data_IF_163348945108
#
_entry.id   IF_163348945108
#
_cell.length_a   1.000
_cell.length_b   1.000
_cell.length_c   1.000
_cell.angle_alpha   90.00
_cell.angle_beta   90.00
_cell.angle_gamma   90.00
#
_symmetry.space_group_name_H-M   'P 1'
#
loop_
_entity.id
_entity.type
_entity.pdbx_description
1 polymer ?
#
# COMPACT_ATOMS: atom_id res chain seq x y z
N UNK A 1 20.91 0.51 18.68
CA UNK A 1 19.25 1.51 18.78
C UNK A 1 18.24 0.50 20.13
N UNK A 2 17.79 1.47 20.71
CA UNK A 2 17.01 0.94 22.24
C UNK A 2 15.95 0.27 21.63
N UNK A 3 15.33 -0.60 22.65
CA UNK A 3 14.18 -1.60 21.93
C UNK A 3 13.14 -0.88 21.91
N UNK A 4 12.97 0.32 22.50
CA UNK A 4 11.71 1.08 22.69
C UNK A 4 11.26 2.07 20.57
N UNK A 5 12.60 2.50 20.63
CA UNK A 5 13.22 2.81 19.32
C UNK A 5 12.60 1.52 18.15
N UNK A 6 13.29 0.36 18.57
CA UNK A 6 12.65 -0.64 17.44
C UNK A 6 11.56 -1.15 17.13
N UNK A 7 10.51 -1.36 18.43
CA UNK A 7 9.18 -1.71 18.07
C UNK A 7 8.34 -0.21 17.54
N UNK A 8 8.65 0.93 17.91
CA UNK A 8 7.72 1.95 17.31
C UNK A 8 8.43 1.93 16.15
N UNK A 9 9.34 1.40 15.41
CA UNK A 9 9.98 1.68 13.82
C UNK A 9 9.49 0.49 12.89
N UNK A 10 9.43 -1.01 13.83
CA UNK A 10 8.64 -1.91 13.38
C UNK A 10 7.23 -1.68 13.20
N UNK A 11 6.70 -0.87 14.08
CA UNK A 11 4.85 -0.37 13.88
C UNK A 11 4.79 0.23 12.27
N UNK A 12 5.74 1.37 12.04
CA UNK A 12 5.95 2.06 11.20
C UNK A 12 6.08 1.67 10.01
N UNK A 13 6.52 0.47 10.10
CA UNK A 13 6.70 -0.40 8.52
C UNK A 13 5.78 -1.16 8.89
N UNK A 14 4.91 -1.89 9.76
CA UNK A 14 3.63 -2.61 9.23
C UNK A 14 2.46 -1.34 9.04
N UNK A 15 2.06 -0.44 9.42
CA UNK A 15 1.12 0.60 8.72
C UNK A 15 1.40 1.04 7.61
N UNK A 16 2.87 0.65 7.45
CA UNK A 16 2.99 1.25 6.20
C UNK A 16 2.72 0.47 4.65
N UNK A 17 2.59 -1.11 5.11
CA UNK A 17 2.17 -2.09 4.49
C UNK A 17 0.88 -2.17 4.38
N UNK A 18 -0.24 -2.04 5.62
CA UNK A 18 -1.53 -1.89 5.58
C UNK A 18 -2.01 -0.51 4.71
N UNK A 19 -1.40 0.45 4.90
CA UNK A 19 -1.98 1.45 4.13
C UNK A 19 -1.58 1.38 2.94
N UNK A 20 -0.90 0.92 2.41
CA UNK A 20 -0.83 0.60 0.73
C UNK A 20 -1.79 -0.65 0.42
N UNK A 21 -1.85 -1.71 1.10
CA UNK A 21 -2.60 -2.63 1.13
C UNK A 21 -4.26 -2.00 0.93
N UNK A 22 -4.14 -1.47 1.49
CA UNK A 22 -6.08 -0.76 2.32
C UNK A 22 -5.93 0.18 0.94
N UNK A 23 -4.97 1.07 0.42
CA UNK A 23 -5.60 1.79 -0.98
C UNK A 23 -5.90 0.53 -2.27
N UNK A 24 -5.21 -0.08 -2.44
CA UNK A 24 -4.83 -1.46 -3.60
C UNK A 24 -6.07 -2.24 -3.52
N UNK A 25 -6.64 -2.24 -2.40
CA UNK A 25 -7.38 -3.49 -2.25
C UNK A 25 -9.57 -2.88 -2.35
N UNK A 26 -9.14 -1.85 -1.60
CA UNK A 26 -10.41 -1.24 -1.84
C UNK A 26 -10.88 -0.52 -2.72
N UNK A 27 -9.51 -0.12 -3.81
CA UNK A 27 -10.14 0.16 -4.92
C UNK A 27 -11.26 -0.89 -5.93
N UNK A 28 -11.38 -1.84 -5.85
CA UNK A 28 -12.58 -2.53 -6.99
C UNK A 28 -13.90 -2.67 -6.11
N UNK A 29 -13.96 -2.54 -4.44
CA UNK A 29 -15.29 -2.49 -3.81
C UNK A 29 -15.79 -0.95 -4.13
N UNK A 30 -14.93 0.57 -4.30
CA UNK A 30 -15.63 1.36 -4.35
C UNK A 30 -16.02 1.81 -6.22
N UNK A 31 -15.06 1.43 -6.96
CA UNK A 31 -14.81 1.60 -8.01
C UNK A 31 -16.18 1.94 -9.21
N UNK A 32 -17.69 1.09 -8.71
CA UNK A 32 -19.14 1.23 -9.45
C UNK A 32 -19.30 2.58 -8.41
N UNK A 33 -18.83 2.85 -7.41
CA UNK A 33 -19.37 4.35 -7.10
C UNK A 33 -19.16 5.78 -7.81
N UNK A 34 -17.69 5.45 -7.83
CA UNK A 34 -16.91 6.37 -8.12
C UNK A 34 -17.35 6.63 -9.86
N UNK A 35 -17.38 5.58 -10.60
CA UNK A 35 -18.18 5.67 -11.96
C UNK A 35 -19.11 6.04 -11.96
N UNK A 36 -20.36 5.71 -11.15
CA UNK A 36 -21.45 6.11 -11.43
C UNK A 36 -21.33 7.87 -10.74
N UNK A 37 -20.58 8.46 -9.81
CA UNK A 37 -20.46 9.77 -9.56
C UNK A 37 -19.95 10.40 -10.66
N UNK A 38 -18.96 10.27 -11.56
CA UNK A 38 -18.32 10.52 -12.77
C UNK A 38 -19.35 10.73 -14.11
N UNK A 39 -20.63 9.62 -13.82
CA UNK A 39 -21.50 9.20 -14.95
C UNK A 39 -20.55 8.56 -16.20
N UNK A 40 -19.33 7.71 -15.59
CA UNK A 40 -18.85 6.95 -16.72
C UNK A 40 -19.13 5.36 -16.46
N UNK A 41 -18.63 4.63 -17.45
CA UNK A 41 -18.39 3.18 -17.37
C UNK A 41 -17.47 2.73 -16.63
N UNK A 42 -18.07 1.77 -15.79
CA UNK A 42 -17.10 0.68 -14.63
C UNK A 42 -15.39 0.58 -15.79
N UNK A 43 -15.65 0.19 -16.79
CA UNK A 43 -14.45 -0.64 -17.94
C UNK A 43 -13.66 0.97 -18.02
N UNK A 44 -14.38 1.88 -18.43
CA UNK A 44 -13.19 3.31 -18.17
C UNK A 44 -12.62 3.58 -17.06
N UNK A 45 -13.62 3.64 -15.89
CA UNK A 45 -13.21 3.97 -14.48
C UNK A 45 -11.64 3.06 -13.91
N UNK A 46 -11.90 1.96 -14.40
CA UNK A 46 -10.86 0.75 -14.23
C UNK A 46 -9.07 1.56 -14.46
N UNK A 47 -9.35 1.90 -15.72
CA UNK A 47 -8.43 2.79 -16.10
C UNK A 47 -7.29 4.14 -15.36
N UNK A 48 -8.59 4.41 -14.65
CA UNK A 48 -8.29 5.48 -13.73
C UNK A 48 -7.49 4.93 -12.90
N UNK A 49 -7.56 3.89 -12.08
CA UNK A 49 -6.96 3.57 -11.00
C UNK A 49 -5.32 2.84 -11.62
N UNK A 50 -5.23 2.97 -12.56
CA UNK A 50 -3.80 2.61 -13.24
C UNK A 50 -2.92 3.79 -12.52
N UNK A 51 -3.24 4.96 -12.39
CA UNK A 51 -2.52 6.46 -11.91
C UNK A 51 -2.53 6.34 -10.41
N UNK A 52 -3.10 5.44 -9.51
CA UNK A 52 -2.68 5.33 -8.17
C UNK A 52 -1.22 3.92 -8.28
N UNK A 53 -1.33 3.08 -9.18
CA UNK A 53 -0.39 1.75 -9.41
C UNK A 53 0.64 2.75 -10.12
N UNK A 54 0.67 3.33 -11.05
CA UNK A 54 1.95 4.03 -11.79
C UNK A 54 2.30 5.03 -10.83
N UNK A 55 1.91 5.45 -9.56
CA UNK A 55 2.44 6.31 -8.73
C UNK A 55 3.40 5.70 -7.53
N UNK A 56 2.46 3.87 -7.34
CA UNK A 56 3.58 2.92 -6.68
C UNK A 56 4.54 2.71 -7.19
N UNK A 57 4.29 2.58 -8.90
CA UNK A 57 5.90 2.01 -9.66
C UNK A 57 7.11 2.84 -9.22
N UNK A 58 6.20 4.39 -9.68
CA UNK A 58 7.17 5.49 -10.24
C UNK A 58 8.01 5.58 -8.40
N UNK A 59 7.17 5.11 -7.47
CA UNK A 59 7.42 5.58 -5.89
C UNK A 59 8.89 4.99 -5.93
N UNK A 60 9.07 3.52 -5.90
CA UNK A 60 9.44 2.59 -5.67
C UNK A 60 11.25 2.95 -6.51
N UNK A 61 10.90 3.14 -7.48
CA UNK A 61 12.57 3.91 -8.20
C UNK A 61 13.12 5.20 -7.53
N UNK A 62 12.13 6.24 -7.27
CA UNK A 62 12.12 7.56 -7.44
C UNK A 62 12.76 7.56 -5.27
N UNK A 63 12.02 6.23 -4.66
CA UNK A 63 12.62 6.45 -3.59
C UNK A 63 14.13 5.59 -3.06
N UNK A 64 14.54 5.05 -3.91
CA UNK A 64 15.41 4.11 -3.71
C UNK A 64 16.81 5.42 -3.57
N UNK A 65 16.82 6.46 -4.96
CA UNK A 65 17.12 7.99 -4.82
C UNK A 65 16.96 8.74 -3.58
N UNK A 66 15.63 9.47 -3.10
CA UNK A 66 15.28 9.94 -2.01
C UNK A 66 15.69 9.45 -0.76
N UNK A 67 15.63 8.46 -0.28
CA UNK A 67 16.74 7.86 0.71
C UNK A 67 18.46 7.87 0.82
N UNK A 68 19.27 8.43 -0.34
CA UNK A 68 20.35 8.73 -0.25
C UNK A 68 20.39 10.45 0.03
N UNK A 69 19.37 11.34 0.28
CA UNK A 69 19.13 12.92 0.20
C UNK A 69 18.27 13.21 0.87
N UNK A 70 17.21 13.21 0.88
CA UNK A 70 16.20 13.01 2.23
C UNK A 70 16.26 12.02 3.22
N UNK A 71 16.23 12.80 4.68
CA UNK A 71 16.23 11.76 5.76
C UNK A 71 14.53 11.01 6.17
N UNK A 72 14.72 9.52 6.19
CA UNK A 72 13.32 8.77 6.21
C UNK A 72 12.19 9.74 6.73
N UNK A 73 12.72 10.20 8.02
CA UNK A 73 11.81 10.96 8.94
C UNK A 73 10.99 12.52 8.31
N UNK A 74 11.76 13.23 7.22
CA UNK A 74 10.84 13.91 6.75
C UNK A 74 10.36 13.66 5.14
N UNK A 75 10.97 12.65 4.36
CA UNK A 75 10.09 11.59 3.70
C UNK A 75 8.75 11.25 4.39
N UNK A 76 8.56 10.20 5.64
CA UNK A 76 7.05 10.18 5.97
C UNK A 76 6.15 11.14 6.18
N UNK A 77 6.89 11.95 7.34
CA UNK A 77 6.23 13.62 6.86
C UNK A 77 5.49 14.55 6.27
N UNK A 78 6.46 14.47 5.07
CA UNK A 78 5.90 15.32 4.20
C UNK A 78 5.02 14.58 3.22
N UNK A 79 4.89 12.93 3.03
CA UNK A 79 4.36 12.17 2.98
C UNK A 79 2.80 11.83 3.79
N UNK A 80 2.89 12.83 4.84
CA UNK A 80 1.69 12.78 5.11
C UNK A 80 0.63 14.19 4.75
N UNK A 81 1.37 15.43 4.75
CA UNK A 81 1.08 16.39 4.04
C UNK A 81 0.40 16.10 2.61
N UNK A 82 1.10 15.70 1.80
CA UNK A 82 0.51 14.72 0.10
C UNK A 82 -0.45 13.98 0.36
N UNK A 83 -0.65 13.37 1.39
CA UNK A 83 -1.85 12.26 2.07
C UNK A 83 -2.95 12.73 1.60
N UNK A 84 -2.99 13.81 3.12
CA UNK A 84 -4.17 14.72 3.77
C UNK A 84 -4.28 15.76 2.37
N UNK A 85 -3.86 16.52 1.04
CA UNK A 85 -4.19 16.89 0.45
C UNK A 85 -4.76 15.78 -1.11
N UNK A 86 -4.15 15.16 -0.93
CA UNK A 86 -4.52 13.92 -1.91
C UNK A 86 -6.36 13.54 -1.60
N UNK A 87 -6.13 12.80 -0.19
CA UNK A 87 -7.55 13.08 -0.15
C UNK A 87 -8.64 14.25 0.07
N UNK A 88 -8.19 15.34 0.49
CA UNK A 88 -8.85 16.79 0.11
C UNK A 88 -9.45 17.24 -1.44
N UNK A 89 -8.26 16.58 -2.15
CA UNK A 89 -8.50 16.27 -3.70
C UNK A 89 -9.24 15.09 -4.40
N UNK A 90 -9.98 14.40 -3.31
CA UNK A 90 -10.72 13.31 -3.85
C UNK A 90 -12.35 13.58 -3.30
N UNK A 91 -12.09 14.57 -2.08
CA UNK A 91 -13.39 15.18 -1.14
C UNK A 91 -14.21 16.27 -2.25
N UNK A 92 -13.14 17.12 -3.04
CA UNK A 92 -13.59 18.53 -3.36
C UNK A 92 -13.15 17.97 -5.57
N UNK A 93 -12.95 16.77 -6.00
CA UNK A 93 -13.08 16.24 -7.01
C UNK A 93 -14.22 16.30 -7.77
N UNK A 94 -14.32 17.39 -9.02
CA UNK A 94 -15.56 17.45 -9.74
C UNK A 94 -15.17 17.24 -10.63
N UNK A 95 -13.54 16.82 -11.35
CA UNK A 95 -13.20 16.56 -12.69
C UNK A 95 -12.04 15.23 -12.08
N UNK A 96 -12.67 14.66 -13.47
CA UNK A 96 -11.56 13.26 -13.67
C UNK A 96 -10.26 13.36 -13.63
N UNK A 97 -9.71 14.55 -13.92
CA UNK A 97 -7.99 14.85 -13.85
C UNK A 97 -7.68 15.27 -12.35
N UNK A 98 -8.39 15.86 -11.57
CA UNK A 98 -8.18 15.90 -10.49
C UNK A 98 -8.46 14.73 -9.21
N UNK A 99 -9.31 13.80 -9.49
CA UNK A 99 -9.21 12.24 -8.94
C UNK A 99 -8.48 11.78 -9.38
N UNK A 100 -7.72 11.58 -10.87
CA UNK A 100 -6.43 10.86 -11.53
C UNK A 100 -5.35 10.99 -10.83
N UNK A 101 -4.89 12.47 -10.88
CA UNK A 101 -3.96 13.28 -10.02
C UNK A 101 -3.91 12.88 -8.45
N UNK A 102 -4.90 13.05 -7.66
CA UNK A 102 -5.25 12.49 -6.22
C UNK A 102 -4.92 11.06 -6.08
N UNK A 103 -5.26 10.43 -7.15
CA UNK A 103 -4.88 8.69 -6.65
C UNK A 103 -3.61 8.64 -6.87
N UNK A 104 -2.78 9.23 -8.20
CA UNK A 104 -1.17 9.05 -8.82
C UNK A 104 -0.63 9.72 -7.40
N UNK A 105 -0.93 10.88 -6.71
CA UNK A 105 -0.37 11.12 -5.20
C UNK A 105 -0.02 10.17 -4.50
N UNK A 106 -1.91 9.73 -4.32
CA UNK A 106 -1.40 8.48 -3.04
C UNK A 106 -0.98 7.23 -3.04
N UNK A 107 -0.86 6.90 -4.46
CA UNK A 107 0.37 6.02 -4.97
C UNK A 107 1.51 5.95 -4.72
N UNK A 108 2.00 7.35 -4.99
CA UNK A 108 3.37 7.83 -5.05
C UNK A 108 3.63 7.79 -3.13
N UNK A 109 2.82 8.50 -2.30
CA UNK A 109 2.63 8.29 -1.11
C UNK A 109 3.12 6.85 -0.71
N UNK A 110 2.04 5.99 -0.64
CA UNK A 110 1.86 4.64 -0.10
C UNK A 110 3.06 3.87 -0.67
N UNK A 111 3.64 3.91 -1.83
CA UNK A 111 4.87 3.39 -2.48
C UNK A 111 6.51 3.55 -1.59
N UNK A 112 6.51 5.17 -1.41
CA UNK A 112 7.54 5.74 -0.40
C UNK A 112 7.41 4.99 0.50
N UNK A 113 6.62 5.19 1.34
CA UNK A 113 6.05 4.37 2.84
C UNK A 113 6.19 3.32 3.21
N UNK A 114 5.71 2.12 1.75
CA UNK A 114 6.16 0.68 1.43
C UNK A 114 7.49 0.92 1.74
N UNK A 115 7.82 1.38 1.11
CA UNK A 115 9.43 1.37 0.53
C UNK A 115 10.54 1.77 1.84
N UNK A 116 10.23 2.47 2.78
CA UNK A 116 10.39 2.77 4.02
C UNK A 116 10.35 1.75 4.80
N UNK A 117 9.34 1.31 4.84
CA UNK A 117 8.46 0.54 5.53
C UNK A 117 9.72 -1.04 5.36
N UNK A 118 9.90 -1.27 4.29
CA UNK A 118 10.90 -2.65 4.00
C UNK A 118 12.38 -2.42 4.40
N UNK A 119 12.92 -1.31 4.17
CA UNK A 119 13.94 -0.78 4.37
C UNK A 119 14.37 -0.70 6.13
N UNK A 120 13.38 -0.30 6.68
CA UNK A 120 13.63 -0.07 8.08
C UNK A 120 13.55 -1.95 8.80
N UNK A 121 12.59 -2.54 8.03
CA UNK A 121 12.64 -4.10 8.51
C UNK A 121 13.74 -4.90 8.32
N UNK A 122 15.10 -4.20 6.88
CA UNK A 122 15.81 -5.18 6.85
C UNK A 122 17.45 -4.66 7.25
N UNK A 123 16.84 -3.32 8.02
CA UNK A 123 17.94 -2.54 8.72
C UNK A 123 18.12 -3.12 10.30
N UNK A 124 17.10 -3.74 10.77
CA UNK A 124 16.91 -3.85 12.11
C UNK A 124 16.89 -5.06 12.14
N UNK A 125 16.61 -6.08 11.01
CA UNK A 125 16.53 -7.44 11.60
C UNK A 125 17.74 -8.40 10.30
N UNK A 126 18.24 -9.66 11.00
CA UNK A 126 19.39 -9.90 10.30
C UNK A 126 19.09 -11.58 10.00
N UNK A 127 19.47 -12.35 8.67
CA UNK A 127 19.23 -13.49 9.01
C UNK A 127 17.83 -14.25 8.41
N UNK A 128 17.57 -15.42 9.59
CA UNK A 128 16.56 -16.04 9.62
C UNK A 128 15.34 -14.94 9.72
N UNK A 129 15.65 -14.16 11.16
CA UNK A 129 14.74 -13.13 11.80
C UNK A 129 13.78 -12.20 10.43
N UNK A 130 15.55 -11.85 9.91
CA UNK A 130 14.29 -10.88 8.76
C UNK A 130 13.83 -10.96 8.21
N UNK A 131 13.75 -12.19 7.28
CA UNK A 131 12.80 -13.35 6.35
C UNK A 131 11.39 -13.12 7.18
N UNK A 132 11.38 -14.17 8.99
CA UNK A 132 10.31 -13.90 9.06
C UNK A 132 9.26 -12.30 9.64
N UNK A 133 10.37 -11.52 9.46
CA UNK A 133 9.73 -10.15 9.87
C UNK A 133 8.99 -9.15 8.77
N UNK A 134 9.85 -9.43 7.72
CA UNK A 134 9.22 -9.64 6.61
C UNK A 134 7.96 -10.11 6.12
N UNK A 135 7.86 -11.51 6.35
CA UNK A 135 6.81 -11.97 5.83
C UNK A 135 5.51 -11.66 7.07
N UNK A 136 6.22 -11.29 8.36
CA UNK A 136 4.83 -10.88 9.38
C UNK A 136 4.45 -9.48 8.90
N UNK A 137 5.35 -8.73 8.09
CA UNK A 137 5.35 -6.90 7.72
C UNK A 137 3.93 -7.18 6.82
N UNK A 138 4.41 -8.33 5.62
CA UNK A 138 3.28 -8.54 4.50
C UNK A 138 1.92 -8.97 4.89
N UNK A 139 1.89 -9.69 5.90
CA UNK A 139 0.56 -9.72 6.83
C UNK A 139 -0.11 -8.83 6.92
N UNK A 140 0.39 -7.68 7.33
CA UNK A 140 -0.37 -6.32 7.56
C UNK A 140 -1.02 -5.53 6.12
N UNK A 141 -0.11 -6.11 5.14
CA UNK A 141 -1.37 -5.59 3.72
C UNK A 141 -2.39 -6.47 3.86
N UNK A 142 -2.50 -7.76 3.90
CA UNK A 142 -3.22 -8.94 4.02
C UNK A 142 -4.23 -8.11 4.44
N UNK A 143 -4.34 -7.93 5.89
CA UNK A 143 -5.15 -7.84 6.96
C UNK A 143 -5.42 -6.13 6.73
N UNK A 144 -5.21 -5.32 6.09
CA UNK A 144 -5.76 -4.32 5.72
C UNK A 144 -7.05 -4.65 4.47
N UNK A 145 -6.31 -5.49 3.63
CA UNK A 145 -7.71 -5.98 2.67
C UNK A 145 -8.29 -7.48 3.40
N UNK A 146 -8.49 -7.73 4.42
CA UNK A 146 -9.79 -7.94 5.34
C UNK A 146 -10.30 -7.09 5.87
N UNK A 147 -9.86 -6.14 6.49
CA UNK A 147 -10.90 -4.99 6.86
C UNK A 147 -11.21 -3.54 6.23
N UNK A 148 -10.32 -3.35 5.30
CA UNK A 148 -11.10 -2.24 4.64
C UNK A 148 -11.85 -2.46 3.49
N UNK A 149 -12.22 -3.61 2.88
CA UNK A 149 -13.36 -3.96 1.90
C UNK A 149 -14.62 -3.82 2.53
N UNK A 150 -14.51 -4.73 4.07
CA UNK A 150 -15.85 -4.62 4.95
C UNK A 150 -16.85 -3.52 5.27
N UNK A 151 -15.59 -2.61 5.73
CA UNK A 151 -15.75 -0.65 6.17
C UNK A 151 -15.74 0.11 4.72
N UNK A 152 -15.40 -0.07 3.48
CA UNK A 152 -16.12 0.30 2.70
C UNK A 152 -17.77 -0.12 2.20
N UNK A 153 -17.79 -1.45 2.84
CA UNK A 153 -18.97 -2.21 1.89
C UNK A 153 -20.36 -1.34 3.02
N UNK A 154 -19.45 -1.69 4.24
CA UNK A 154 -20.54 -0.73 5.42
C UNK A 154 -20.61 0.70 5.00
N UNK A 155 -19.71 1.37 5.20
CA UNK A 155 -20.10 2.91 4.60
C UNK A 155 -20.86 2.94 3.29
N UNK A 156 -20.95 2.28 2.58
CA UNK A 156 -21.50 2.74 1.08
C UNK A 156 -23.01 1.78 1.59
N UNK A 157 -22.72 0.81 1.51
CA UNK A 157 -24.52 0.50 2.37
C UNK A 157 -25.62 1.54 3.33
N UNK A 158 -24.62 2.49 3.82
CA UNK A 158 -25.54 3.67 4.76
C UNK A 158 -25.39 4.98 3.77
N UNK A 159 -25.21 4.92 2.40
CA UNK A 159 -25.21 6.05 1.35
C UNK A 159 -24.28 7.17 2.20
N UNK A 160 -22.99 6.53 2.77
CA UNK A 160 -21.59 7.69 2.63
C UNK A 160 -21.23 7.71 1.41
N UNK A 161 -20.60 8.78 1.02
CA UNK A 161 -19.91 8.66 0.35
C UNK A 161 -18.84 8.17 0.05
N UNK A 162 -17.93 7.52 -1.40
CA UNK A 162 -16.97 7.07 -1.54
C UNK A 162 -15.64 7.28 -0.98
N UNK A 163 -15.57 8.72 -0.85
CA UNK A 163 -14.36 9.25 -0.72
C UNK A 163 -14.09 9.10 1.05
N UNK A 164 -14.75 9.10 1.95
CA UNK A 164 -14.92 8.77 3.01
C UNK A 164 -14.24 7.40 3.15
N UNK A 165 -14.19 6.33 2.94
CA UNK A 165 -13.36 5.15 2.81
C UNK A 165 -11.50 5.61 2.42
N UNK A 166 -11.83 6.51 1.50
CA UNK A 166 -9.85 7.10 1.63
C UNK A 166 -9.73 8.59 2.79
N UNK A 167 -10.41 8.71 3.43
CA UNK A 167 -10.48 9.48 4.39
C UNK A 167 -9.54 8.39 5.59
N UNK A 168 -10.73 7.46 5.91
CA UNK A 168 -10.45 6.03 6.79
C UNK A 168 -9.14 5.82 6.89
N UNK A 169 -8.72 5.67 5.36
CA UNK A 169 -7.39 5.05 5.36
C UNK A 169 -6.47 5.92 5.78
N UNK A 170 -6.86 7.04 5.33
CA UNK A 170 -5.86 8.19 5.84
C UNK A 170 -5.53 8.23 7.18
N UNK A 171 -6.86 7.70 8.08
CA UNK A 171 -5.89 7.17 9.63
C UNK A 171 -4.74 6.45 9.98
N UNK A 172 -4.58 5.55 8.93
CA UNK A 172 -3.33 4.61 9.26
C UNK A 172 -2.49 5.74 8.78
N UNK A 173 -2.22 6.58 8.25
CA UNK A 173 -1.41 7.67 7.78
C UNK A 173 -1.23 8.43 9.05
N UNK A 174 -1.90 8.96 9.70
CA UNK A 174 -2.04 9.82 10.84
C UNK A 174 -1.68 9.05 12.03
N UNK A 175 -1.31 7.35 12.37
CA UNK A 175 -0.84 6.87 13.22
C UNK A 175 0.80 6.79 12.83
N UNK A 176 1.13 6.25 11.59
CA UNK A 176 2.34 6.65 10.88
C UNK A 176 3.27 7.90 11.08
N UNK A 177 2.52 8.90 11.32
CA UNK A 177 2.91 10.49 11.22
C UNK A 177 3.07 10.76 12.89
N UNK A 178 2.48 10.27 13.42
CA UNK A 178 2.22 10.80 15.00
C UNK A 178 3.92 9.85 15.45
N UNK A 179 3.85 8.67 15.45
CA UNK A 179 4.80 7.85 15.55
C UNK A 179 6.39 8.35 15.24
N UNK A 180 6.70 9.41 14.18
CA UNK A 180 7.73 9.49 13.70
C UNK A 180 8.16 10.90 14.53
N UNK A 181 7.60 11.47 15.21
CA UNK A 181 7.68 11.89 16.48
C UNK A 181 8.49 11.67 17.45
N UNK A 182 8.65 10.44 17.91
CA UNK A 182 8.99 9.81 19.14
C UNK A 182 10.19 8.21 18.56
N UNK A 183 10.69 8.71 17.56
CA UNK A 183 11.28 7.52 16.56
C UNK A 183 12.53 8.91 16.46
N UNK A 184 13.99 7.88 16.46
CA UNK A 184 15.43 7.88 16.00
C UNK A 184 15.28 7.34 14.72
N UNK A 185 15.66 7.37 13.90
CA UNK A 185 15.56 7.22 12.13
C UNK A 185 16.82 6.73 11.95
N UNK A 186 17.40 5.94 10.91
CA UNK A 186 19.05 5.19 10.85
C UNK A 186 19.39 6.65 10.03
N UNK A 187 20.38 7.08 10.39
CA UNK A 187 20.82 7.63 9.37
C UNK A 187 21.83 7.05 7.76
N UNK A 188 21.13 7.68 6.60
CA UNK A 188 21.57 6.93 5.17
C UNK A 188 22.18 7.99 4.65
N UNK A 189 23.74 8.01 4.68
CA UNK A 189 24.18 9.08 3.58
C UNK A 189 25.47 8.10 3.60
N UNK A 190 26.58 9.33 2.81
CA UNK A 190 27.62 8.44 1.94
C UNK A 190 28.63 7.80 3.03
N UNK A 191 28.42 8.15 4.37
CA UNK A 191 29.48 7.67 5.35
C UNK A 191 28.86 6.51 5.77
N UNK A 192 27.73 5.71 5.59
CA UNK A 192 27.34 4.43 6.05
C UNK A 192 27.94 3.96 4.34
N UNK A 193 27.77 4.08 3.09
CA UNK A 193 28.82 3.36 2.11
C UNK A 193 30.16 3.08 1.97
N UNK A 194 30.42 3.85 3.11
CA UNK A 194 32.38 3.69 2.81
C UNK A 194 32.23 2.38 4.19
N UNK A 195 31.87 2.27 5.29
CA UNK A 195 31.86 0.93 6.06
C UNK A 195 31.41 -0.48 5.49
N UNK A 196 30.67 -0.50 4.55
CA UNK A 196 29.90 -1.39 3.90
C UNK A 196 31.16 -2.46 3.00
N UNK A 197 31.56 -3.08 3.46
CA UNK A 197 32.25 -4.37 2.47
C UNK A 197 31.84 -4.24 1.16
N UNK A 198 32.68 -4.44 0.13
CA UNK A 198 32.72 -4.36 -1.39
C UNK A 198 31.39 -5.05 -1.05
N UNK A 199 30.35 -5.53 -1.83
CA UNK A 199 29.27 -5.66 -2.44
C UNK A 199 29.81 -6.61 -3.53
N UNK A 200 30.27 -7.79 -3.39
CA UNK A 200 30.32 -8.28 -4.55
C UNK A 200 29.07 -8.25 -5.44
N UNK A 201 28.92 -7.98 -6.55
CA UNK A 201 28.17 -7.92 -7.55
C UNK A 201 28.03 -9.02 -8.18
N UNK A 202 26.85 -10.33 -7.50
CA UNK A 202 27.25 -11.36 -8.40
C UNK A 202 26.05 -11.19 -9.49
N UNK A 203 26.72 -11.73 -10.88
CA UNK A 203 25.73 -11.96 -11.69
C UNK A 203 24.39 -12.46 -11.57
N UNK A 204 23.12 -11.80 -11.94
CA UNK A 204 21.85 -12.32 -11.98
C UNK A 204 22.14 -13.70 -13.14
N UNK A 205 21.19 -14.86 -12.13
CA UNK A 205 21.53 -16.04 -13.15
C UNK A 205 19.81 -15.88 -13.78
N UNK A 206 20.28 -16.74 -14.69
CA UNK A 206 18.74 -17.35 -15.62
C UNK A 206 17.36 -17.82 -14.29
N UNK A 207 17.85 -18.18 -13.12
CA UNK A 207 16.72 -18.73 -12.19
C UNK A 207 16.03 -17.33 -11.56
N UNK A 208 17.16 -15.93 -11.45
CA UNK A 208 16.31 -14.53 -11.08
C UNK A 208 15.64 -13.96 -12.04
N UNK A 209 15.09 -14.51 -13.25
CA UNK A 209 14.42 -14.41 -14.64
C UNK A 209 13.31 -14.84 -14.54
N UNK A 210 13.25 -16.14 -14.50
CA UNK A 210 12.32 -17.10 -14.17
C UNK A 210 11.41 -16.72 -13.01
N UNK A 211 12.44 -16.48 -11.89
CA UNK A 211 11.00 -15.98 -10.25
C UNK A 211 10.70 -15.02 -10.54
N UNK A 212 11.44 -13.74 -11.39
CA UNK A 212 10.70 -12.43 -11.43
C UNK A 212 9.47 -12.58 -12.68
N UNK A 213 9.64 -13.19 -13.44
CA UNK A 213 8.37 -13.55 -14.38
C UNK A 213 7.32 -14.24 -13.61
N UNK A 214 7.29 -15.75 -12.75
CA UNK A 214 6.56 -15.97 -11.85
C UNK A 214 5.95 -15.36 -10.84
N UNK A 215 6.63 -14.15 -10.62
CA UNK A 215 5.99 -13.14 -9.51
C UNK A 215 5.41 -12.31 -10.14
N UNK A 216 5.35 -11.73 -11.65
CA UNK A 216 4.69 -10.94 -12.19
C UNK A 216 3.33 -11.45 -12.65
N UNK A 217 3.86 -12.45 -13.23
CA UNK A 217 2.21 -13.14 -13.24
C UNK A 217 1.44 -13.63 -12.19
N UNK A 218 1.73 -14.03 -11.15
CA UNK A 218 1.09 -13.88 -9.53
C UNK A 218 0.60 -12.91 -9.53
N UNK A 219 1.35 -11.53 -9.41
CA UNK A 219 0.73 -10.15 -8.98
C UNK A 219 -0.15 -9.95 -10.10
N UNK A 220 -0.35 -10.49 -11.15
CA UNK A 220 -1.17 -9.89 -12.19
C UNK A 220 -2.23 -10.55 -11.71
N UNK A 221 -2.53 -11.88 -11.85
CA UNK A 221 -3.44 -12.88 -11.71
C UNK A 221 -3.92 -12.29 -9.87
N UNK A 222 -3.87 -11.94 -9.05
CA UNK A 222 -4.17 -11.31 -7.95
C UNK A 222 -4.25 -9.91 -8.01
N UNK A 223 -4.24 -8.87 -8.80
CA UNK A 223 -4.47 -7.45 -8.28
C UNK A 223 -6.16 -7.73 -9.51
N UNK A 224 -6.00 -8.75 -10.68
CA UNK A 224 -6.80 -8.64 -11.49
C UNK A 224 -8.37 -9.19 -11.03
N UNK A 225 -8.04 -10.55 -10.30
CA UNK A 225 -9.09 -10.98 -8.67
C UNK A 225 -9.63 -9.95 -8.26
N UNK A 226 -8.72 -9.07 -7.35
CA UNK A 226 -9.39 -8.30 -6.75
C UNK A 226 -9.95 -7.05 -7.18
N UNK A 227 -9.54 -6.66 -8.59
CA UNK A 227 -9.95 -5.35 -8.93
C UNK A 227 -11.59 -5.55 -9.03
N UNK A 228 -11.70 -6.81 -10.09
CA UNK A 228 -12.91 -6.68 -10.64
C UNK A 228 -14.08 -8.40 -9.89
N UNK A 229 -13.03 -8.93 -8.74
CA UNK A 229 -14.51 -9.60 -7.75
C UNK A 229 -15.71 -9.04 -7.78
N UNK A 230 -15.61 -8.05 -6.87
CA UNK A 230 -16.70 -7.17 -6.40
C UNK A 230 -17.65 -6.39 -7.14
N UNK A 231 -17.39 -6.18 -8.62
CA UNK A 231 -17.78 -6.09 -9.82
C UNK A 231 -18.63 -7.24 -9.91
N UNK A 232 -17.93 -8.42 -10.36
CA UNK A 232 -18.83 -9.61 -10.97
C UNK A 232 -19.70 -10.09 -9.93
N UNK A 233 -19.55 -9.80 -8.47
CA UNK A 233 -20.18 -10.46 -7.41
C UNK A 233 -21.49 -10.11 -7.36
N UNK A 234 -21.54 -8.17 -8.02
CA UNK A 234 -22.92 -7.11 -7.94
C UNK A 234 -23.57 -7.63 -9.17
N UNK A 235 -23.08 -8.21 -10.17
CA UNK A 235 -23.71 -9.07 -11.69
C UNK A 235 -23.95 -10.03 -11.39
N UNK A 236 -23.97 -11.05 -10.65
CA UNK A 236 -24.71 -12.12 -9.90
C UNK A 236 -25.67 -11.93 -9.27
N UNK A 237 -26.23 -10.69 -8.72
CA UNK A 237 -26.96 -10.31 -7.65
C UNK A 237 -26.50 -10.30 -6.33
N UNK A 238 -25.29 -10.45 -5.92
CA UNK A 238 -24.95 -10.37 -4.81
C UNK A 238 -24.96 -9.52 -4.04
N UNK A 239 -24.97 -8.61 -2.69
CA UNK A 239 -25.04 -7.65 -1.95
C UNK A 239 -23.81 -6.74 -1.94
N UNK A 240 -23.32 -5.54 -1.88
CA UNK A 240 -22.36 -5.22 -1.56
C UNK A 240 -21.78 -5.22 -0.17
N UNK A 241 -22.56 -5.77 0.82
CA UNK A 241 -21.82 -6.63 1.88
C UNK A 241 -21.14 -7.91 1.91
N UNK A 242 -21.94 -8.66 0.46
CA UNK A 242 -21.24 -10.10 0.23
C UNK A 242 -20.12 -9.95 -0.41
N UNK A 243 -20.12 -8.98 -1.44
CA UNK A 243 -18.98 -8.81 -2.31
C UNK A 243 -17.91 -8.50 -1.48
N UNK A 244 -17.59 -7.51 -0.15
CA UNK A 244 -16.56 -7.48 0.75
C UNK A 244 -16.73 -8.31 1.29
N UNK A 245 -17.09 -9.16 2.05
CA UNK A 245 -17.06 -10.40 2.66
C UNK A 245 -16.04 -11.33 1.70
N UNK A 246 -16.35 -11.44 0.45
CA UNK A 246 -15.66 -12.00 -0.55
C UNK A 246 -14.37 -12.03 -0.33
N UNK A 247 -14.03 -10.94 -0.30
CA UNK A 247 -12.52 -10.10 -0.79
C UNK A 247 -11.77 -10.34 0.47
N UNK A 248 -12.44 -9.93 1.75
CA UNK A 248 -12.15 -9.98 3.06
C UNK A 248 -11.68 -11.43 3.59
N UNK A 249 -12.88 -12.93 3.32
CA UNK A 249 -12.32 -13.84 3.19
C UNK A 249 -11.24 -14.41 2.31
N UNK A 250 -10.82 -13.78 1.20
CA UNK A 250 -9.64 -14.54 0.51
C UNK A 250 -8.17 -13.92 1.22
N UNK A 251 -8.66 -12.45 1.45
CA UNK A 251 -7.34 -11.68 2.53
C UNK A 251 -7.15 -13.02 3.45
N UNK A 252 -8.13 -12.77 4.23
CA UNK A 252 -8.06 -13.74 5.56
C UNK A 252 -7.37 -15.28 5.26
N UNK A 253 -7.89 -15.89 4.28
CA UNK A 253 -6.96 -17.25 3.99
C UNK A 253 -5.49 -16.98 2.80
N UNK A 254 -5.19 -15.80 2.85
CA UNK A 254 -4.21 -15.68 2.34
C UNK A 254 -2.64 -15.37 3.30
N UNK A 255 -3.66 -14.37 4.68
CA UNK A 255 -2.83 -14.22 5.75
C UNK A 255 -2.26 -15.48 6.77
N UNK A 256 -3.56 -16.53 6.26
CA UNK A 256 -3.05 -17.58 6.69
C UNK A 256 -2.23 -18.70 6.52
N UNK A 257 -2.35 -18.74 5.08
CA UNK A 257 -1.45 -19.10 4.57
C UNK A 257 0.02 -18.74 4.60
N UNK A 258 0.33 -17.11 5.17
CA UNK A 258 1.82 -16.82 5.17
C UNK A 258 2.37 -17.24 6.69
N UNK A 259 0.93 -17.51 7.50
CA UNK A 259 1.80 -17.73 8.97
C UNK A 259 1.58 -19.31 8.65
N UNK A 260 1.60 -19.59 8.04
CA UNK A 260 1.53 -21.72 7.81
C UNK A 260 2.97 -22.21 7.76
N UNK A 261 4.12 -20.93 6.93
CA UNK A 261 5.09 -21.44 6.61
C UNK A 261 6.11 -20.23 7.47
#
# INVERSE_FOLDING_TARGET
MTNSNRIKLTWISFLSYALTGALVIVTGMVMGNIADYFNLPVSSMSNTFTFLNAGILISIFLNAWLMEIVPLKTQLRFGFLLMVLAVAGLMFSHSLALFSASMFVLGLVSGITMSIGTFLITHMYEGRQRGARLLFTDSFFSMAGMIFPMLAAYLLARSIEWYWVYACIGLVYVAIFVLTFGCEFPVLGKKALQDSQPVVKEKWGIGVLFLSIAALCYILGQLGFISWVPEYAKGLGMSLGDAGKLVSDFWMSYMIGMWSF
#
